data_IF_350719435123
#
_entry.id   IF_350719435123
#
_cell.length_a   1.000
_cell.length_b   1.000
_cell.length_c   1.000
_cell.angle_alpha   90.00
_cell.angle_beta   90.00
_cell.angle_gamma   90.00
#
_symmetry.space_group_name_H-M   'P 1'
#
loop_
_entity.id
_entity.type
_entity.pdbx_description
1 polymer ?
#
# COMPACT_ATOMS: atom_id res chain seq x y z
N UNK A 1 21.93 -12.48 13.54
CA UNK A 1 20.33 -12.10 12.38
C UNK A 1 20.89 -12.12 11.70
N UNK A 2 20.01 -13.86 10.80
CA UNK A 2 20.64 -13.93 9.17
C UNK A 2 20.21 -13.01 8.03
N UNK A 3 20.77 -12.24 7.07
CA UNK A 3 20.61 -11.08 6.53
C UNK A 3 19.95 -11.44 5.63
N UNK A 4 19.78 -12.58 4.76
CA UNK A 4 18.93 -13.37 3.98
C UNK A 4 17.39 -13.16 4.40
N UNK A 5 17.41 -13.58 5.54
CA UNK A 5 15.75 -13.84 5.69
C UNK A 5 14.94 -11.75 5.65
N UNK A 6 15.98 -11.55 6.50
CA UNK A 6 15.69 -10.07 6.70
C UNK A 6 15.45 -9.18 4.79
N UNK A 7 16.31 -9.78 4.23
CA UNK A 7 16.15 -9.46 2.57
C UNK A 7 14.66 -9.81 1.96
N UNK A 8 14.51 -10.92 2.47
CA UNK A 8 13.19 -11.58 1.70
C UNK A 8 11.89 -10.62 2.74
N UNK A 9 12.19 -10.48 3.76
CA UNK A 9 10.97 -9.50 4.83
C UNK A 9 10.78 -8.01 4.63
N UNK A 10 12.03 -7.66 3.82
CA UNK A 10 11.74 -6.23 3.49
C UNK A 10 11.13 -6.37 2.38
N UNK A 11 11.44 -6.74 1.28
CA UNK A 11 10.59 -7.60 0.31
C UNK A 11 9.02 -7.54 -0.24
N UNK A 12 9.16 -8.54 0.94
CA UNK A 12 7.57 -8.91 1.41
C UNK A 12 6.73 -7.54 2.02
N UNK A 13 7.24 -6.65 2.67
CA UNK A 13 6.54 -5.48 3.25
C UNK A 13 7.23 -4.40 2.09
N UNK A 14 7.64 -4.20 1.33
CA UNK A 14 7.42 -3.09 0.08
C UNK A 14 6.85 -3.72 -0.67
N UNK A 15 6.16 -5.05 -0.94
CA UNK A 15 5.44 -5.38 -1.79
C UNK A 15 3.97 -4.76 -1.01
N UNK A 16 3.75 -5.35 -0.04
CA UNK A 16 2.55 -4.71 0.45
C UNK A 16 2.02 -3.25 1.11
N UNK A 17 3.09 -2.72 0.90
CA UNK A 17 3.37 -1.35 0.81
C UNK A 17 2.74 -0.66 -0.46
N UNK A 18 3.42 -1.47 -1.44
CA UNK A 18 2.83 -0.74 -3.03
C UNK A 18 1.21 -1.24 -3.06
N UNK A 19 1.64 -2.49 -2.76
CA UNK A 19 -0.57 -2.95 -2.95
C UNK A 19 -1.35 -2.03 -2.16
N UNK A 20 -1.15 -1.67 -0.90
CA UNK A 20 -1.52 -0.60 -0.29
C UNK A 20 -1.82 0.58 -0.92
N UNK A 21 -0.65 1.11 -2.04
CA UNK A 21 -0.49 2.20 -2.18
C UNK A 21 -1.35 2.14 -3.70
N UNK A 22 -1.29 1.01 -4.52
CA UNK A 22 -2.63 0.56 -5.38
C UNK A 22 -3.85 1.05 -5.51
N UNK A 23 -4.06 0.16 -4.28
CA UNK A 23 -5.64 -0.39 -4.09
C UNK A 23 -6.01 1.47 -3.61
N UNK A 24 -5.34 2.14 -2.86
CA UNK A 24 -5.89 3.93 -2.47
C UNK A 24 -5.74 4.73 -3.96
N UNK A 25 -4.84 4.20 -4.51
CA UNK A 25 -4.88 4.79 -5.71
C UNK A 25 -6.30 4.34 -6.94
N UNK A 26 -6.46 3.27 -7.16
CA UNK A 26 -7.05 2.95 -7.99
C UNK A 26 -8.90 3.41 -6.89
N UNK A 27 -8.99 2.42 -5.70
CA UNK A 27 -10.01 3.85 -4.87
C UNK A 27 -10.33 5.19 -5.57
N UNK A 28 -9.15 5.84 -5.25
CA UNK A 28 -9.58 7.46 -5.63
C UNK A 28 -10.14 7.53 -7.45
N UNK A 29 -9.47 6.39 -7.86
CA UNK A 29 -9.90 6.94 -9.37
C UNK A 29 -11.38 6.12 -9.58
N UNK A 30 -12.38 5.11 -8.97
CA UNK A 30 -13.18 4.69 -8.97
C UNK A 30 -13.11 3.24 -9.87
N UNK A 31 -11.79 2.78 -9.98
CA UNK A 31 -11.19 1.21 -10.19
C UNK A 31 -11.17 0.48 -9.51
N UNK A 32 -11.24 0.39 -8.27
CA UNK A 32 -11.72 -0.34 -7.21
C UNK A 32 -12.75 -0.46 -6.39
N UNK A 33 -13.49 -0.96 -5.75
CA UNK A 33 -14.84 -1.26 -5.31
C UNK A 33 -13.80 -0.98 -3.29
N UNK A 34 -15.07 -0.27 -2.61
CA UNK A 34 -14.74 -0.28 -0.82
C UNK A 34 -14.66 -1.56 -0.15
N UNK A 35 -15.72 -2.19 -0.78
CA UNK A 35 -15.72 -3.90 -0.62
C UNK A 35 -14.43 -4.44 -0.66
N UNK A 36 -14.13 -4.69 -2.00
CA UNK A 36 -12.56 -5.54 -2.85
C UNK A 36 -11.39 -4.82 -1.87
N UNK A 37 -11.50 -3.33 -1.49
CA UNK A 37 -10.05 -3.05 -0.92
C UNK A 37 -10.11 -2.91 0.90
N UNK A 38 -11.08 -3.17 1.10
CA UNK A 38 -11.26 -3.67 2.78
C UNK A 38 -11.33 -5.27 2.32
N UNK A 39 -11.40 -6.45 1.99
CA UNK A 39 -11.16 -7.61 1.90
C UNK A 39 -9.87 -8.03 1.79
N UNK A 40 -8.75 -6.91 1.08
CA UNK A 40 -7.20 -7.13 0.79
C UNK A 40 -6.78 -6.78 1.66
N UNK A 41 -7.06 -5.12 2.46
CA UNK A 41 -6.51 -4.78 3.74
C UNK A 41 -6.89 -5.41 4.87
N UNK A 42 -7.45 -6.08 5.03
CA UNK A 42 -7.61 -7.28 5.56
C UNK A 42 -6.29 -8.82 5.54
N UNK A 43 -6.81 -8.83 4.57
CA UNK A 43 -5.06 -10.06 4.29
C UNK A 43 -3.97 -9.28 4.18
N UNK A 44 -3.60 -7.97 4.40
CA UNK A 44 -2.51 -7.40 4.67
C UNK A 44 -1.98 -6.96 6.28
N UNK A 45 -3.37 -6.59 6.94
CA UNK A 45 -3.21 -6.45 8.47
C UNK A 45 -3.16 -7.90 9.05
N UNK A 46 -3.36 -8.80 8.77
CA UNK A 46 -3.11 -10.35 9.41
C UNK A 46 -1.53 -10.96 9.26
N UNK A 47 -0.64 -10.10 8.14
CA UNK A 47 0.83 -10.38 8.14
C UNK A 47 1.90 -9.32 8.57
N UNK A 48 0.97 -8.12 8.32
CA UNK A 48 2.30 -6.92 8.68
C UNK A 48 1.68 -5.77 9.38
N UNK A 49 2.53 -5.28 10.76
CA UNK A 49 1.96 -4.25 11.16
C UNK A 49 1.37 -3.37 10.68
N UNK A 50 0.49 -1.85 10.98
CA UNK A 50 0.05 -0.97 10.29
C UNK A 50 1.06 0.01 9.97
N UNK A 51 2.02 0.54 9.89
CA UNK A 51 3.00 0.70 9.11
C UNK A 51 3.18 0.81 7.74
N UNK A 52 2.46 -0.95 7.80
CA UNK A 52 2.75 -0.73 5.65
C UNK A 52 1.19 0.06 5.06
N UNK A 53 0.35 0.07 6.15
CA UNK A 53 -0.50 1.07 5.78
C UNK A 53 -0.24 2.21 5.80
N UNK A 54 -0.07 3.26 6.78
CA UNK A 54 0.46 4.22 7.01
C UNK A 54 1.66 4.91 5.82
N UNK A 55 2.56 3.78 5.75
CA UNK A 55 3.21 4.08 4.27
C UNK A 55 2.63 4.51 3.18
N UNK A 56 1.45 3.46 2.55
CA UNK A 56 1.43 2.82 1.83
C UNK A 56 0.17 4.35 1.30
N UNK A 57 -0.73 4.74 2.27
CA UNK A 57 -1.27 6.21 1.79
C UNK A 57 -0.50 6.95 1.89
N UNK A 58 0.23 7.18 2.54
CA UNK A 58 1.64 8.27 2.20
C UNK A 58 2.24 8.71 0.88
N UNK A 59 2.61 7.31 0.28
CA UNK A 59 2.88 7.21 -0.89
C UNK A 59 1.61 7.53 -2.26
N UNK A 60 0.25 6.85 -1.62
CA UNK A 60 -0.70 7.12 -2.37
C UNK A 60 -1.17 8.64 -2.44
N UNK A 61 -0.98 9.10 -1.43
CA UNK A 61 -1.54 10.75 -1.41
C UNK A 61 -0.28 11.76 -2.09
N UNK A 62 0.85 11.32 -1.93
CA UNK A 62 1.89 12.22 -2.50
C UNK A 62 1.46 12.06 -4.49
N UNK A 63 1.35 10.75 -4.90
CA UNK A 63 1.17 10.26 -6.10
C UNK A 63 -0.32 11.37 -6.21
N UNK A 64 -1.18 11.19 -5.48
CA UNK A 64 -2.87 11.77 -6.12
C UNK A 64 -2.51 13.04 -6.19
N UNK A 65 -1.50 13.55 -5.37
CA UNK A 65 -1.24 15.35 -5.36
C UNK A 65 -0.48 15.53 -6.55
N UNK A 66 0.22 15.15 -6.66
CA UNK A 66 1.35 14.94 -8.20
C UNK A 66 0.12 14.79 -9.28
N UNK A 67 -0.53 14.16 -9.42
CA UNK A 67 -1.76 14.03 -10.61
C UNK A 67 -2.76 14.69 -10.71
N UNK A 68 -2.45 15.98 -9.45
CA UNK A 68 -3.50 16.76 -9.61
C UNK A 68 -2.99 18.36 -9.71
N UNK A 69 -1.53 18.79 -9.85
CA UNK A 69 -0.79 20.04 -9.83
C UNK A 69 -1.21 20.58 -11.32
N UNK A 70 -1.81 21.56 -11.67
CA UNK A 70 -1.61 22.15 -13.27
C UNK A 70 -0.09 22.55 -12.82
N UNK A 71 0.63 21.88 -14.34
CA UNK A 71 1.56 22.36 -14.11
C UNK A 71 2.07 24.61 -14.37
#
# INVERSE_FOLDING_TARGET
MNPRLTLTEHQRRAEAVNNVLEDIIRLHRGELSVCRAAFHFQGIQKQFDTSVFAEGITYALDRIRSENRPG
#
